data_IF_167764281145
#
_entry.id   IF_167764281145
#
_cell.length_a   1.000
_cell.length_b   1.000
_cell.length_c   1.000
_cell.angle_alpha   90.00
_cell.angle_beta   90.00
_cell.angle_gamma   90.00
#
_symmetry.space_group_name_H-M   'P 1'
#
loop_
_entity.id
_entity.type
_entity.pdbx_description
1 polymer ?
#
# COMPACT_ATOMS: atom_id res chain seq x y z
N UNK A 1 21.90 5.79 7.43
CA UNK A 1 22.82 6.70 6.25
C UNK A 1 22.34 7.41 5.31
N UNK A 2 21.06 7.22 4.50
CA UNK A 2 20.61 8.62 3.83
C UNK A 2 20.31 9.72 4.31
N UNK A 3 19.13 9.31 5.31
CA UNK A 3 18.37 10.52 6.49
C UNK A 3 19.42 11.44 6.64
N UNK A 4 20.44 11.18 6.82
CA UNK A 4 21.35 12.80 7.60
C UNK A 4 22.36 13.09 6.58
N UNK A 5 22.18 13.05 5.31
CA UNK A 5 23.15 13.78 4.61
C UNK A 5 22.18 15.07 3.90
N UNK A 6 22.99 16.26 4.17
CA UNK A 6 22.41 17.75 4.24
C UNK A 6 21.98 17.88 2.40
N UNK A 7 22.18 17.20 1.37
CA UNK A 7 21.79 16.94 -0.11
C UNK A 7 20.51 16.51 0.02
N UNK A 8 19.88 16.06 0.42
CA UNK A 8 18.65 15.28 0.63
C UNK A 8 17.99 15.45 1.51
N UNK A 9 18.22 16.40 2.15
CA UNK A 9 17.87 16.79 3.60
C UNK A 9 16.54 17.62 3.02
N UNK A 10 16.99 18.83 2.39
CA UNK A 10 15.91 19.75 2.03
C UNK A 10 16.08 20.45 0.46
N UNK A 11 15.84 19.53 -0.36
CA UNK A 11 15.24 19.40 -1.55
C UNK A 11 13.70 19.26 -1.23
N UNK A 12 12.54 20.33 -1.90
CA UNK A 12 11.21 20.28 -2.57
C UNK A 12 11.47 18.89 -2.54
N UNK A 13 9.83 18.23 -2.66
CA UNK A 13 10.04 16.29 -2.95
C UNK A 13 9.91 16.29 -4.05
N UNK A 14 9.81 17.23 -5.06
CA UNK A 14 9.91 17.29 -6.84
C UNK A 14 11.39 16.74 -6.73
N UNK A 15 12.02 16.96 -6.14
CA UNK A 15 13.40 16.96 -6.99
C UNK A 15 13.83 15.31 -6.51
N UNK A 16 13.00 14.62 -5.38
CA UNK A 16 13.13 13.52 -5.27
C UNK A 16 12.34 11.98 -5.99
N UNK A 17 11.64 12.56 -6.87
CA UNK A 17 10.35 11.52 -7.52
C UNK A 17 10.23 11.75 -9.40
N UNK A 18 11.51 11.81 -9.93
CA UNK A 18 11.45 12.64 -11.19
C UNK A 18 10.51 11.36 -12.15
N UNK A 19 10.05 10.68 -11.75
CA UNK A 19 9.48 9.28 -12.33
C UNK A 19 7.97 10.16 -12.35
N UNK A 20 7.75 9.99 -10.77
CA UNK A 20 6.11 10.38 -10.50
C UNK A 20 5.28 11.78 -10.98
N UNK A 21 6.46 12.65 -10.99
CA UNK A 21 6.25 13.79 -11.75
C UNK A 21 5.91 14.27 -13.30
N UNK A 22 7.15 13.29 -13.93
CA UNK A 22 6.88 13.24 -15.28
C UNK A 22 5.80 12.35 -15.78
N UNK A 23 5.24 11.27 -14.77
CA UNK A 23 3.70 10.49 -15.16
C UNK A 23 2.40 11.68 -15.11
N UNK A 24 2.56 12.59 -13.73
CA UNK A 24 1.42 13.40 -13.78
C UNK A 24 1.67 14.38 -14.38
N UNK A 25 2.27 15.15 -14.99
CA UNK A 25 2.97 15.89 -16.19
C UNK A 25 1.75 15.44 -17.58
N UNK A 26 2.10 14.01 -18.04
CA UNK A 26 1.94 13.64 -18.79
C UNK A 26 0.40 12.91 -19.16
N UNK A 27 -0.45 12.91 -17.74
CA UNK A 27 -1.78 12.52 -17.91
C UNK A 27 -2.01 14.43 -18.17
N UNK A 28 -1.77 15.26 -17.10
CA UNK A 28 -2.26 16.67 -17.50
C UNK A 28 -2.02 16.79 -18.88
N UNK A 29 -0.87 16.57 -19.90
CA UNK A 29 -0.84 16.55 -21.16
C UNK A 29 -1.65 15.85 -21.91
N UNK A 30 -2.71 15.01 -21.21
CA UNK A 30 -4.13 14.11 -21.84
C UNK A 30 -3.20 13.19 -22.82
N UNK A 31 -2.07 12.52 -22.17
CA UNK A 31 -1.74 11.65 -23.26
C UNK A 31 -1.89 10.04 -22.78
N UNK A 32 -2.50 10.39 -21.90
CA UNK A 32 -2.53 8.47 -20.66
C UNK A 32 -3.62 8.08 -21.26
N UNK A 33 -5.06 8.68 -21.96
CA UNK A 33 -6.52 7.94 -22.51
C UNK A 33 -5.60 6.91 -23.64
N UNK A 34 -5.60 5.55 -23.23
CA UNK A 34 -5.74 4.28 -24.14
C UNK A 34 -5.10 3.33 -23.81
N UNK A 35 -3.72 3.26 -22.81
CA UNK A 35 -3.42 2.06 -22.83
C UNK A 35 -3.03 1.42 -21.07
N UNK A 36 -4.23 0.74 -20.04
CA UNK A 36 -3.80 0.32 -18.92
C UNK A 36 -2.45 -0.17 -18.44
N UNK A 37 -2.09 -0.39 -19.69
CA UNK A 37 -0.51 -1.72 -19.42
C UNK A 37 0.38 -0.86 -19.57
N UNK A 38 0.54 0.72 -20.04
CA UNK A 38 2.06 1.40 -19.76
C UNK A 38 2.37 1.68 -18.84
N UNK A 39 3.86 2.10 -19.25
CA UNK A 39 4.74 2.24 -17.87
C UNK A 39 4.45 3.97 -17.14
N UNK A 40 3.85 4.83 -18.50
CA UNK A 40 3.28 6.07 -17.68
C UNK A 40 1.99 5.80 -16.93
N UNK A 41 1.22 4.19 -16.95
CA UNK A 41 0.04 4.40 -16.22
C UNK A 41 0.26 3.20 -15.32
N UNK A 42 1.69 2.53 -14.97
CA UNK A 42 2.04 1.63 -13.75
C UNK A 42 2.40 2.51 -12.86
N UNK A 43 1.76 2.10 -12.09
CA UNK A 43 1.64 2.32 -10.20
C UNK A 43 0.92 3.92 -10.12
N UNK A 44 0.72 4.83 -10.75
CA UNK A 44 0.03 6.15 -10.34
C UNK A 44 -1.75 5.87 -10.66
N UNK A 45 -1.90 4.94 -11.76
CA UNK A 45 -3.29 4.60 -12.09
C UNK A 45 -3.76 3.66 -10.67
N UNK A 46 -3.07 2.83 -10.52
CA UNK A 46 -3.07 2.24 -9.49
C UNK A 46 -3.73 2.88 -8.39
N UNK A 47 -3.00 4.04 -8.04
CA UNK A 47 -2.53 5.10 -6.75
C UNK A 47 -3.98 6.00 -6.99
N UNK A 48 -3.98 6.25 -7.82
CA UNK A 48 -5.92 6.64 -8.48
C UNK A 48 -6.82 6.43 -7.79
N UNK A 49 -6.83 4.87 -8.21
CA UNK A 49 -7.89 4.12 -8.11
C UNK A 49 -7.95 3.76 -6.46
N UNK A 50 -7.01 3.53 -6.00
CA UNK A 50 -7.01 3.34 -4.21
C UNK A 50 -8.06 5.06 -3.57
N UNK A 51 -8.00 5.57 -4.21
CA UNK A 51 -8.37 7.13 -4.25
C UNK A 51 -9.95 6.88 -4.19
N UNK A 52 -10.13 7.33 -5.65
CA UNK A 52 -11.34 6.68 -6.04
C UNK A 52 -12.08 5.73 -5.42
N UNK A 53 -11.92 4.49 -4.71
CA UNK A 53 -12.76 3.10 -4.30
C UNK A 53 -12.25 3.50 -2.69
N UNK A 54 -11.86 4.42 -2.35
CA UNK A 54 -12.07 4.85 -0.89
C UNK A 54 -13.02 4.92 -0.17
N UNK A 55 -13.00 4.35 1.41
CA UNK A 55 -14.74 3.98 1.98
C UNK A 55 -14.75 5.69 2.02
N UNK A 56 -15.71 6.11 1.66
CA UNK A 56 -16.66 7.54 2.58
C UNK A 56 -17.72 7.43 2.79
N UNK A 57 -18.07 7.80 4.20
CA UNK A 57 -19.40 7.52 4.65
C UNK A 57 -19.57 9.03 5.65
N UNK A 58 -20.78 9.46 5.69
CA UNK A 58 -21.31 10.93 6.55
C UNK A 58 -20.16 10.62 7.75
N UNK A 59 -20.51 9.76 8.04
CA UNK A 59 -20.04 9.35 9.99
C UNK A 59 -18.72 8.97 10.11
N UNK A 60 -17.48 9.49 10.43
CA UNK A 60 -16.76 8.13 11.15
C UNK A 60 -16.84 6.91 11.17
N UNK A 61 -16.45 5.81 10.40
CA UNK A 61 -16.45 4.62 10.72
C UNK A 61 -15.13 3.89 11.57
N UNK A 62 -15.74 3.30 13.00
CA UNK A 62 -14.37 2.97 13.76
C UNK A 62 -13.72 1.57 13.19
N UNK A 63 -14.02 1.18 12.39
CA UNK A 63 -13.77 -0.08 11.01
C UNK A 63 -12.59 0.45 10.30
N UNK A 64 -11.48 0.00 10.33
CA UNK A 64 -10.12 0.32 9.62
C UNK A 64 -9.80 -1.13 8.85
N UNK A 65 -9.37 -1.32 7.65
CA UNK A 65 -8.66 -2.51 7.10
C UNK A 65 -7.41 -2.58 7.41
N UNK A 66 -6.75 -3.86 7.37
CA UNK A 66 -5.20 -4.03 8.04
C UNK A 66 -4.30 -2.98 7.18
N UNK A 67 -4.22 -2.13 7.07
CA UNK A 67 -3.52 -1.06 5.87
C UNK A 67 -3.21 -1.42 4.55
N UNK A 68 -2.43 -2.01 4.38
CA UNK A 68 -2.21 -2.60 2.66
C UNK A 68 -1.93 -4.37 2.91
N UNK A 69 -2.50 -4.97 4.12
CA UNK A 69 -1.55 -6.37 4.55
C UNK A 69 -3.29 -7.08 3.40
N UNK A 70 -2.17 -8.09 3.12
CA UNK A 70 -3.88 -9.17 2.35
C UNK A 70 -3.76 -10.14 3.63
N UNK A 71 -5.07 -10.62 3.00
CA UNK A 71 -5.51 -11.97 4.11
C UNK A 71 -4.18 -13.19 3.56
N UNK A 72 -3.52 -13.52 4.55
CA UNK A 72 -2.39 -14.62 4.61
C UNK A 72 -3.05 -15.89 4.04
N UNK A 73 -2.34 -16.45 2.34
CA UNK A 73 -2.96 -17.49 2.15
C UNK A 73 -4.03 -17.31 0.98
N UNK A 74 -4.87 -15.93 0.89
CA UNK A 74 -6.39 -15.99 0.05
C UNK A 74 -5.76 -15.48 -1.80
N UNK A 75 -4.31 -14.72 -1.23
CA UNK A 75 -4.15 -14.43 -2.77
C UNK A 75 -2.69 -14.98 -3.14
N UNK A 76 -1.91 -15.21 -2.46
CA UNK A 76 -0.57 -16.08 -2.74
C UNK A 76 -0.17 -17.02 -1.12
N UNK A 77 0.76 -17.77 -1.71
CA UNK A 77 0.89 -19.04 -1.12
C UNK A 77 2.39 -19.21 -1.20
N UNK A 78 3.26 -19.03 -0.51
CA UNK A 78 4.91 -19.13 -0.85
C UNK A 78 4.77 -20.58 -0.01
N UNK A 79 5.53 -21.81 -0.38
CA UNK A 79 6.10 -22.76 -0.06
C UNK A 79 7.49 -22.83 0.21
N UNK A 80 8.12 -23.35 1.45
CA UNK A 80 9.60 -23.32 1.41
C UNK A 80 9.84 -24.92 1.36
N UNK A 81 10.89 -25.39 1.29
CA UNK A 81 11.22 -26.40 1.24
C UNK A 81 11.34 -27.45 2.05
N UNK A 82 10.97 -26.89 3.42
CA UNK A 82 10.24 -27.97 4.86
C UNK A 82 8.73 -28.33 4.48
N UNK A 83 8.28 -27.51 3.14
CA UNK A 83 6.94 -28.17 2.88
C UNK A 83 5.71 -26.82 4.30
N UNK A 84 6.62 -25.87 4.23
CA UNK A 84 5.49 -24.76 5.52
C UNK A 84 4.73 -23.45 4.54
N UNK A 85 3.89 -23.16 4.75
CA UNK A 85 3.33 -22.06 4.00
C UNK A 85 3.67 -20.72 4.51
N UNK A 86 4.05 -19.80 3.69
CA UNK A 86 4.12 -18.40 4.18
C UNK A 86 3.44 -17.87 3.09
N UNK A 87 2.81 -16.05 3.77
CA UNK A 87 1.83 -15.69 3.17
C UNK A 87 2.35 -15.25 1.93
N UNK A 88 3.31 -14.55 1.80
CA UNK A 88 3.79 -14.04 0.33
C UNK A 88 5.79 -14.39 0.21
N UNK A 89 6.40 -14.45 -0.75
CA UNK A 89 7.96 -14.48 -1.18
C UNK A 89 8.53 -13.36 -0.34
N UNK A 90 7.65 -12.14 0.03
CA UNK A 90 8.64 -10.79 0.21
C UNK A 90 8.49 -10.13 1.50
N UNK A 91 7.90 -11.24 2.93
CA UNK A 91 7.76 -11.21 3.96
C UNK A 91 8.95 -11.83 4.67
N UNK A 92 10.02 -12.77 3.82
CA UNK A 92 10.94 -13.20 4.43
C UNK A 92 10.82 -14.22 5.60
N UNK A 93 11.95 -14.19 6.67
CA UNK A 93 11.38 -14.82 8.32
C UNK A 93 10.38 -14.20 9.04
N UNK A 94 9.51 -15.21 8.59
CA UNK A 94 8.47 -14.55 9.23
C UNK A 94 7.47 -16.23 9.86
N UNK A 95 7.01 -16.22 10.48
CA UNK A 95 6.00 -17.15 11.18
C UNK A 95 5.47 -17.67 9.93
N UNK A 96 5.34 -19.02 9.94
CA UNK A 96 4.14 -20.08 8.56
C UNK A 96 3.31 -19.72 9.36
N UNK A 97 2.02 -20.18 8.28
CA UNK A 97 0.28 -20.12 8.44
C UNK A 97 -0.31 -21.66 8.04
N UNK A 98 0.38 -22.44 8.24
CA UNK A 98 0.48 -24.21 7.78
C UNK A 98 1.63 -24.95 7.23
N UNK A 99 1.39 -25.87 6.45
CA UNK A 99 2.26 -27.11 5.97
C UNK A 99 1.46 -27.65 4.98
N UNK A 100 1.93 -28.14 3.81
CA UNK A 100 1.31 -28.76 2.89
C UNK A 100 0.63 -30.52 3.48
N UNK A 101 0.94 -30.92 4.59
CA UNK A 101 0.74 -32.11 5.39
C UNK A 101 -0.69 -31.72 5.89
N UNK A 102 -0.75 -30.32 6.63
CA UNK A 102 -2.12 -29.81 7.20
C UNK A 102 -3.03 -28.88 6.88
N UNK A 103 -2.35 -28.24 5.53
CA UNK A 103 -3.48 -27.46 5.40
C UNK A 103 -2.86 -26.00 5.99
N UNK A 104 -3.57 -24.75 5.59
CA UNK A 104 -3.66 -23.33 5.97
C UNK A 104 -4.53 -23.56 7.56
N UNK A 105 -3.29 -23.39 9.04
CA UNK A 105 -3.72 -23.16 10.19
C UNK A 105 -4.62 -22.05 10.19
N UNK A 106 -5.93 -21.89 10.49
CA UNK A 106 -6.39 -20.50 10.89
C UNK A 106 -6.12 -19.31 12.08
N UNK A 107 -6.35 -20.51 13.06
CA UNK A 107 -5.17 -20.49 14.13
C UNK A 107 -4.34 -19.58 14.44
N UNK A 108 -3.09 -20.05 13.47
CA UNK A 108 -1.87 -19.27 13.19
C UNK A 108 -1.69 -17.88 12.43
N UNK A 109 -3.10 -18.20 11.64
CA UNK A 109 -3.10 -16.68 10.60
C UNK A 109 -3.68 -15.95 11.59
N UNK A 110 -5.10 -16.16 12.49
CA UNK A 110 -5.44 -14.66 13.18
C UNK A 110 -4.02 -14.48 14.69
N UNK A 111 -3.58 -15.56 15.04
CA UNK A 111 -2.92 -14.78 15.56
C UNK A 111 -1.46 -13.94 15.47
N UNK A 112 -0.62 -14.23 14.40
CA UNK A 112 0.18 -13.74 14.13
C UNK A 112 -0.51 -12.49 13.19
N UNK A 113 -1.24 -12.68 12.04
CA UNK A 113 -1.02 -11.87 11.32
C UNK A 113 -2.22 -10.68 11.50
N UNK A 114 -3.38 -11.48 12.16
CA UNK A 114 -4.45 -10.18 12.77
C UNK A 114 -4.08 -9.71 14.45
N UNK A 115 -3.93 -10.77 15.32
CA UNK A 115 -4.08 -10.14 16.64
C UNK A 115 -2.73 -9.70 17.03
N UNK A 116 -1.43 -9.88 16.37
CA UNK A 116 -0.45 -9.43 17.14
C UNK A 116 0.14 -8.28 16.12
N UNK A 117 -0.44 -8.35 15.23
CA UNK A 117 -0.09 -6.99 13.80
C UNK A 117 -1.70 -5.99 14.38
N UNK A 118 -2.32 -5.97 14.80
CA UNK A 118 -3.68 -4.97 15.59
C UNK A 118 -2.68 -4.73 16.54
N UNK A 119 -2.35 -5.57 17.85
CA UNK A 119 -1.99 -5.01 19.01
C UNK A 119 -0.54 -4.01 18.97
N UNK A 120 0.00 -3.89 18.04
CA UNK A 120 1.04 -3.53 17.74
C UNK A 120 1.42 -2.08 17.18
N UNK A 121 0.51 -2.43 16.13
CA UNK A 121 0.15 -1.23 15.06
C UNK A 121 -0.62 -0.26 15.40
N UNK A 122 -2.00 -1.09 16.48
CA UNK A 122 -2.65 0.00 16.79
C UNK A 122 -2.29 1.00 17.60
N UNK A 123 -1.33 1.37 18.42
CA UNK A 123 -0.54 2.16 19.56
C UNK A 123 0.05 3.50 18.26
N UNK A 124 0.52 3.12 17.28
CA UNK A 124 0.69 3.97 16.15
C UNK A 124 -0.10 4.38 15.08
N UNK A 125 -1.00 3.71 14.66
CA UNK A 125 -1.62 3.85 13.24
C UNK A 125 -3.27 4.35 13.71
N UNK A 126 -3.92 4.23 14.46
CA UNK A 126 -4.67 4.65 15.26
C UNK A 126 -5.02 6.13 15.09
N UNK A 127 -3.83 7.31 15.43
CA UNK A 127 -4.17 8.22 15.58
C UNK A 127 -2.81 8.80 13.78
N UNK A 128 -3.06 8.17 12.90
CA UNK A 128 -2.48 8.34 11.67
C UNK A 128 -4.03 8.93 10.43
N UNK A 129 -3.57 10.26 10.09
CA UNK A 129 -4.66 10.62 9.05
C UNK A 129 -5.11 9.61 7.60
N UNK A 130 -3.89 8.79 7.15
CA UNK A 130 -3.72 8.30 6.38
C UNK A 130 -4.05 7.04 6.31
N UNK A 131 -4.68 6.40 7.45
CA UNK A 131 -4.68 5.10 7.32
C UNK A 131 -5.70 4.05 6.37
N UNK A 132 -6.67 5.17 5.61
CA UNK A 132 -7.58 4.34 4.91
C UNK A 132 -7.10 4.03 3.79
N UNK A 133 -5.92 4.79 3.61
CA UNK A 133 -5.43 4.98 2.05
C UNK A 133 -3.76 4.28 2.39
N UNK A 134 -3.36 3.76 3.52
CA UNK A 134 -1.98 2.93 3.75
C UNK A 134 -1.80 1.88 2.96
N UNK A 135 -0.77 1.92 1.93
CA UNK A 135 -0.28 0.58 0.92
C UNK A 135 0.87 -0.15 1.32
N UNK A 136 0.70 0.04 3.25
CA UNK A 136 2.13 -0.81 3.68
C UNK A 136 1.53 -2.18 4.35
N UNK A 137 2.32 -2.75 3.62
CA UNK A 137 1.52 -4.69 4.06
C UNK A 137 2.83 -4.80 4.72
N UNK A 138 2.63 -6.61 5.49
CA UNK A 138 3.83 -7.01 6.18
C UNK A 138 5.03 -6.96 5.95
N UNK A 139 5.60 -7.10 4.31
CA UNK A 139 6.80 -6.72 3.72
C UNK A 139 7.90 -5.96 4.33
N UNK A 140 8.94 -6.23 5.24
CA UNK A 140 9.69 -5.61 6.05
C UNK A 140 8.93 -5.19 7.66
N UNK A 141 7.83 -5.60 7.86
CA UNK A 141 7.73 -5.67 9.18
C UNK A 141 7.46 -7.01 9.97
N UNK A 142 8.24 -7.52 9.07
CA UNK A 142 8.12 -9.25 10.07
C UNK A 142 9.25 -9.71 10.09
N UNK A 143 9.80 -10.32 11.46
CA UNK A 143 10.91 -11.15 11.59
C UNK A 143 10.66 -12.36 12.42
N UNK A 144 11.62 -12.60 12.88
CA UNK A 144 11.45 -14.35 13.34
C UNK A 144 10.67 -14.23 14.73
N UNK A 145 10.92 -12.71 15.50
CA UNK A 145 10.75 -12.28 16.65
C UNK A 145 9.53 -11.72 16.41
N UNK A 146 8.60 -11.64 15.42
CA UNK A 146 7.30 -11.50 14.46
C UNK A 146 7.25 -10.27 14.16
N UNK A 147 6.17 -9.41 14.42
CA UNK A 147 6.16 -7.88 13.91
C UNK A 147 6.46 -6.78 14.42
N UNK A 148 7.19 -5.78 13.98
CA UNK A 148 7.81 -4.70 14.22
C UNK A 148 7.44 -3.76 13.32
N UNK A 149 6.77 -2.27 14.52
CA UNK A 149 6.80 -1.38 13.88
C UNK A 149 7.76 -0.52 13.46
N UNK A 150 8.30 -0.63 12.49
CA UNK A 150 9.50 -0.17 11.98
C UNK A 150 9.33 0.06 10.44
N UNK A 151 9.22 1.38 9.64
CA UNK A 151 8.47 1.48 8.83
C UNK A 151 8.36 2.92 8.21
N UNK A 152 8.42 3.02 6.68
CA UNK A 152 8.66 4.67 6.33
C UNK A 152 7.74 5.42 6.18
N UNK A 153 6.90 5.23 7.15
CA UNK A 153 5.31 6.22 7.51
C UNK A 153 5.40 7.55 7.03
N UNK A 154 6.59 7.99 7.07
CA UNK A 154 6.23 9.69 6.39
C UNK A 154 6.22 9.52 4.87
N UNK A 155 7.32 8.64 4.49
CA UNK A 155 7.59 7.99 3.27
C UNK A 155 6.09 7.81 2.77
N UNK A 156 5.20 7.11 3.06
CA UNK A 156 3.60 6.72 2.57
C UNK A 156 2.81 7.68 2.90
N UNK A 157 3.02 8.69 3.73
CA UNK A 157 2.08 9.56 4.28
C UNK A 157 2.25 10.85 2.86
N UNK A 158 3.79 10.96 2.42
CA UNK A 158 3.86 12.00 1.41
C UNK A 158 3.62 11.56 -0.07
N UNK A 159 3.65 10.30 -0.02
CA UNK A 159 3.07 9.94 -0.96
C UNK A 159 1.65 9.76 -1.93
N UNK A 160 0.68 9.45 -0.18
CA UNK A 160 -0.48 9.38 -0.06
C UNK A 160 -0.91 11.43 -0.58
N UNK A 161 0.03 11.94 0.35
CA UNK A 161 -0.83 13.33 0.26
C UNK A 161 -0.62 13.83 -1.39
N UNK A 162 0.43 13.48 -2.05
CA UNK A 162 0.56 13.72 -3.19
C UNK A 162 -0.36 13.45 -4.31
N UNK A 163 -0.69 12.21 -4.02
CA UNK A 163 -1.64 11.12 -5.17
C UNK A 163 -3.62 12.09 -5.10
N UNK A 164 -3.32 12.12 -3.29
CA UNK A 164 -5.35 13.31 -3.01
C UNK A 164 -4.61 14.52 -4.06
N UNK A 165 -3.72 14.95 -3.47
CA UNK A 165 -3.37 16.77 -4.27
C UNK A 165 -4.03 16.22 -5.78
N UNK A 166 -3.13 15.25 -6.65
CA UNK A 166 -2.88 15.19 -7.80
C UNK A 166 -4.88 14.84 -8.25
N UNK A 167 -5.36 13.63 -7.55
CA UNK A 167 -6.59 13.25 -7.69
C UNK A 167 -7.48 14.33 -7.56
N UNK A 168 -7.65 15.32 -6.97
CA UNK A 168 -8.35 16.58 -6.45
C UNK A 168 -8.29 17.33 -7.87
N UNK A 169 -6.75 17.54 -8.13
CA UNK A 169 -6.94 18.38 -9.53
C UNK A 169 -7.08 18.22 -10.73
N UNK A 170 -7.19 16.91 -10.80
CA UNK A 170 -7.79 16.30 -12.01
C UNK A 170 -8.84 16.76 -11.86
N UNK A 171 -10.09 15.90 -10.67
CA UNK A 171 -11.09 16.71 -10.87
C UNK A 171 -12.08 17.66 -11.34
N UNK A 172 -11.08 18.36 -10.93
CA UNK A 172 -11.57 20.05 -10.86
C UNK A 172 -11.11 20.70 -12.21
N UNK A 173 -9.42 20.50 -13.01
CA UNK A 173 -9.50 20.67 -14.30
C UNK A 173 -10.12 19.65 -15.70
N UNK A 174 -9.82 18.62 -15.14
CA UNK A 174 -10.39 17.60 -16.12
C UNK A 174 -10.99 16.43 -15.68
N UNK A 175 -12.06 16.83 -15.21
CA UNK A 175 -12.71 15.35 -14.80
C UNK A 175 -13.11 14.19 -16.19
N UNK A 176 -12.90 14.54 -17.33
CA UNK A 176 -12.72 13.65 -18.51
C UNK A 176 -11.93 12.41 -18.34
N UNK A 177 -10.44 12.94 -17.88
CA UNK A 177 -9.52 12.23 -17.60
C UNK A 177 -9.52 10.87 -16.82
N UNK A 178 -10.53 11.21 -15.66
CA UNK A 178 -11.04 9.78 -14.97
C UNK A 178 -11.62 9.06 -15.40
N UNK A 179 -12.33 9.09 -16.21
CA UNK A 179 -12.82 8.23 -16.84
C UNK A 179 -12.75 6.67 -16.78
N UNK A 180 -11.32 6.48 -17.01
CA UNK A 180 -10.68 4.81 -17.13
C UNK A 180 -10.70 4.45 -15.08
N UNK A 181 -11.30 5.30 -14.33
CA UNK A 181 -11.06 4.91 -12.98
C UNK A 181 -12.90 4.20 -12.79
N UNK A 182 -13.74 4.46 -13.84
CA UNK A 182 -15.12 4.04 -13.48
C UNK A 182 -15.12 2.21 -14.07
N UNK A 183 -13.98 2.41 -15.13
CA UNK A 183 -14.43 0.84 -15.44
C UNK A 183 -12.99 0.00 -14.72
N UNK A 184 -12.74 0.35 -13.75
CA UNK A 184 -11.76 -0.41 -13.07
C UNK A 184 -11.62 -0.71 -11.31
N UNK A 185 -11.62 -2.07 -11.36
CA UNK A 185 -12.06 -2.74 -9.83
C UNK A 185 -10.83 -3.43 -9.42
N UNK A 186 -9.92 -3.21 -7.94
CA UNK A 186 -9.61 -3.15 -7.46
C UNK A 186 -9.61 -4.92 -7.41
N UNK A 187 -8.98 -5.93 -7.79
CA UNK A 187 -8.89 -7.11 -7.95
C UNK A 187 -8.07 -7.56 -6.85
#
# INVERSE_FOLDING_TARGET
MLKNNPKYHRATIDQIDPLGNWQRSKVMEGIFIENKGSIEASGLGMSLIKINDRYIGDMPSEQYPLNGCCVPGCRRLYVNTNGDFLPCERIGTCPNIGNVDTGISYERVKKYYVDEYCEKSIKKCSNCWAIRLCSMCYAGRYNDDGFENIGNCDGTRREIEKNLIFYHQLLESNPEKMDFLRDTYLV
#
